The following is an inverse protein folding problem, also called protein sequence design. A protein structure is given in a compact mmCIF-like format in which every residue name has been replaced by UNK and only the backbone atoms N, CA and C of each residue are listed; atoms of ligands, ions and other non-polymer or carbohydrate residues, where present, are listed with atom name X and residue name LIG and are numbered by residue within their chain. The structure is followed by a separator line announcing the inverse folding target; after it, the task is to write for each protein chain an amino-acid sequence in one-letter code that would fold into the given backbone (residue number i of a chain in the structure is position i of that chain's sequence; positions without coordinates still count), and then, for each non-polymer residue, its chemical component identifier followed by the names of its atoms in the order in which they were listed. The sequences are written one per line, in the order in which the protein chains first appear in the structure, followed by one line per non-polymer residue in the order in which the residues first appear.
data_IF_940020792870
#
_entry.id   IF_940020792870
#
_cell.length_a   1.000
_cell.length_b   1.000
_cell.length_c   1.000
_cell.angle_alpha   90.00
_cell.angle_beta   90.00
_cell.angle_gamma   90.00
#
_symmetry.space_group_name_H-M   'P 1'
#
loop_
_entity.id
_entity.type
_entity.pdbx_description
1 polymer ?
#
# COMPACT_ATOMS: atom_id res chain seq x y z
N UNK A 1 -25.28 16.57 8.45
CA UNK A 1 -24.54 16.26 9.14
C UNK A 1 -23.45 16.81 7.94
N UNK A 2 -22.16 17.40 8.08
CA UNK A 2 -21.17 17.39 7.28
C UNK A 2 -20.60 16.53 6.84
N UNK A 3 -21.11 16.19 5.21
CA UNK A 3 -20.22 15.04 4.88
C UNK A 3 -18.62 15.70 4.56
N UNK A 4 -17.92 14.91 5.48
CA UNK A 4 -16.79 14.98 4.94
C UNK A 4 -16.11 14.29 4.18
N UNK A 5 -15.34 15.05 2.72
CA UNK A 5 -15.21 15.08 1.82
C UNK A 5 -14.12 13.65 1.53
N UNK A 6 -13.49 12.86 0.59
CA UNK A 6 -11.77 12.08 0.30
C UNK A 6 -10.98 13.39 0.48
N UNK A 7 -10.73 14.48 0.50
CA UNK A 7 -10.30 15.58 -0.05
C UNK A 7 -9.73 15.57 1.22
N UNK A 8 -10.57 16.39 2.01
CA UNK A 8 -10.67 16.76 3.33
C UNK A 8 -9.73 15.61 4.41
N UNK A 9 -10.25 14.60 4.34
CA UNK A 9 -9.75 13.12 4.89
C UNK A 9 -8.11 13.07 4.71
N UNK A 10 -7.93 13.17 3.53
CA UNK A 10 -6.62 13.06 2.77
C UNK A 10 -5.48 13.76 3.24
N UNK A 11 -6.17 15.71 3.44
CA UNK A 11 -4.79 16.47 4.10
C UNK A 11 -5.11 16.32 5.67
N UNK A 12 -5.66 15.73 5.94
CA UNK A 12 -6.22 15.50 7.49
C UNK A 12 -4.95 14.06 8.21
N UNK A 13 -4.90 13.17 7.24
CA UNK A 13 -4.54 12.12 7.76
C UNK A 13 -2.89 12.72 7.04
N UNK A 14 -2.89 13.43 5.99
CA UNK A 14 -1.25 13.68 5.72
C UNK A 14 -0.57 14.30 6.39
N UNK A 15 -1.40 15.11 7.19
CA UNK A 15 -1.21 16.14 8.26
C UNK A 15 -0.56 15.60 8.99
N UNK A 16 -1.36 14.42 10.14
CA UNK A 16 -0.82 14.04 10.78
C UNK A 16 0.35 12.93 10.80
N UNK A 17 0.11 12.01 9.78
CA UNK A 17 1.54 11.32 9.03
C UNK A 17 2.88 12.13 8.99
N UNK A 18 2.90 13.20 8.75
CA UNK A 18 4.09 14.38 8.48
C UNK A 18 4.63 14.39 9.43
N UNK A 19 3.45 14.51 10.94
CA UNK A 19 4.09 15.19 12.04
C UNK A 19 4.73 14.05 13.19
N UNK A 20 4.61 12.95 12.25
CA UNK A 20 5.93 11.84 12.87
C UNK A 20 7.02 11.87 13.13
N UNK A 21 7.63 11.85 14.37
CA UNK A 21 9.45 12.33 14.21
C UNK A 21 9.51 11.03 13.39
N UNK A 22 10.95 10.73 12.79
CA UNK A 22 11.53 9.91 12.26
C UNK A 22 12.06 8.52 13.08
N UNK A 23 11.83 8.96 14.54
CA UNK A 23 11.83 7.97 15.66
C UNK A 23 10.39 7.03 15.45
N UNK A 24 9.33 7.65 15.45
CA UNK A 24 7.85 7.41 15.70
C UNK A 24 7.77 6.63 14.10
N UNK A 25 8.35 7.19 13.26
CA UNK A 25 7.83 6.28 12.14
C UNK A 25 8.51 5.01 11.99
N UNK A 26 10.06 4.76 12.54
CA UNK A 26 10.62 3.96 12.73
C UNK A 26 10.09 2.73 13.95
N UNK A 27 9.75 3.23 15.12
CA UNK A 27 9.74 2.62 16.29
C UNK A 27 7.99 1.75 15.44
N UNK A 28 7.24 2.64 14.79
CA UNK A 28 6.08 2.23 14.40
C UNK A 28 5.82 1.25 13.16
N UNK A 29 6.58 1.65 12.49
CA UNK A 29 7.29 0.49 11.41
C UNK A 29 7.64 -0.52 11.90
N UNK A 30 8.53 -1.06 12.75
CA UNK A 30 8.97 -2.10 13.28
C UNK A 30 8.15 -3.16 13.78
N UNK A 31 7.04 -2.54 14.42
CA UNK A 31 5.55 -2.86 14.83
C UNK A 31 4.53 -3.88 14.10
N UNK A 32 4.46 -2.96 12.76
CA UNK A 32 4.04 -3.44 11.81
C UNK A 32 5.02 -4.45 11.47
N UNK A 33 6.23 -4.70 11.03
CA UNK A 33 6.52 -5.65 10.48
C UNK A 33 6.63 -6.94 11.40
N UNK A 34 6.68 -6.69 12.99
CA UNK A 34 6.44 -7.73 13.17
C UNK A 34 5.04 -8.50 13.25
N UNK A 35 4.18 -7.69 12.94
CA UNK A 35 2.99 -8.55 12.65
C UNK A 35 2.30 -8.80 10.95
N UNK A 36 3.31 -8.45 9.75
CA UNK A 36 3.29 -8.55 8.95
C UNK A 36 4.17 -10.30 9.42
N UNK A 37 5.54 -10.93 9.96
CA UNK A 37 5.98 -12.00 9.92
C UNK A 37 5.29 -12.61 10.43
N UNK A 38 4.29 -12.43 11.56
CA UNK A 38 2.96 -13.71 12.02
C UNK A 38 2.49 -14.16 11.20
N UNK A 39 2.41 -13.48 10.06
CA UNK A 39 1.45 -14.34 8.80
C UNK A 39 1.95 -15.12 7.95
N UNK A 40 1.21 -16.49 7.99
CA UNK A 40 2.06 -17.69 7.07
C UNK A 40 1.73 -17.45 5.65
N UNK A 41 0.79 -16.69 5.32
CA UNK A 41 1.03 -15.55 3.88
C UNK A 41 1.70 -15.13 3.54
N UNK A 42 2.04 -14.07 4.10
CA UNK A 42 3.41 -12.96 4.00
C UNK A 42 4.56 -13.60 4.24
N UNK A 43 4.68 -15.07 4.79
CA UNK A 43 6.31 -15.64 5.00
C UNK A 43 6.44 -16.93 3.77
N UNK A 44 5.18 -17.34 3.16
CA UNK A 44 5.31 -18.51 2.56
C UNK A 44 5.15 -17.72 1.12
N UNK A 45 4.81 -16.41 0.69
CA UNK A 45 4.39 -15.60 -0.36
C UNK A 45 6.31 -15.42 -1.36
N UNK A 46 6.27 -15.74 -2.21
CA UNK A 46 7.53 -15.62 -3.39
C UNK A 46 7.48 -14.48 -3.69
N UNK A 47 6.40 -13.82 -4.62
CA UNK A 47 6.49 -12.88 -5.66
C UNK A 47 5.53 -11.61 -4.21
N UNK A 48 6.25 -11.16 -4.06
CA UNK A 48 5.94 -9.57 -3.17
C UNK A 48 5.81 -8.62 -3.59
N UNK A 49 4.60 -8.16 -4.13
CA UNK A 49 4.55 -6.30 -4.38
C UNK A 49 4.70 -5.61 -3.25
N UNK A 50 5.22 -4.32 -3.01
CA UNK A 50 5.70 -3.54 -2.23
C UNK A 50 5.64 -2.02 -2.91
N UNK A 51 5.96 -1.20 -2.02
CA UNK A 51 6.33 0.41 -1.91
C UNK A 51 8.16 0.54 -1.87
N UNK A 52 8.02 2.04 -1.99
CA UNK A 52 9.15 2.63 -2.02
C UNK A 52 8.55 3.43 -0.56
N UNK A 53 8.82 3.35 0.60
CA UNK A 53 8.54 4.35 1.51
C UNK A 53 8.75 5.70 1.07
N UNK A 54 7.09 6.50 0.93
CA UNK A 54 7.28 8.08 0.96
C UNK A 54 6.43 8.78 2.17
N UNK A 55 6.94 10.36 2.57
CA UNK A 55 5.90 10.71 2.86
C UNK A 55 5.96 10.31 4.63
N UNK A 56 6.80 9.46 5.34
CA UNK A 56 6.25 8.97 6.74
C UNK A 56 5.25 7.70 6.99
N UNK A 57 5.42 6.97 5.26
CA UNK A 57 4.91 5.78 5.14
C UNK A 57 5.61 4.86 5.94
N UNK A 58 5.10 3.79 6.34
CA UNK A 58 5.74 2.38 7.36
C UNK A 58 6.55 2.32 6.27
N UNK A 59 8.10 2.46 6.75
CA UNK A 59 9.07 1.29 6.31
C UNK A 59 9.77 -0.08 6.68
N UNK A 60 9.12 -0.51 5.60
CA UNK A 60 9.12 -2.19 6.04
C UNK A 60 10.44 -2.71 5.27
N UNK A 61 10.53 -4.09 6.45
CA UNK A 61 11.78 -4.80 6.54
C UNK A 61 11.51 -5.96 5.59
N UNK A 62 11.53 -6.36 4.44
CA UNK A 62 11.27 -7.34 3.02
C UNK A 62 12.63 -8.40 3.97
N UNK A 63 12.30 -9.74 3.84
CA UNK A 63 12.89 -10.85 4.16
C UNK A 63 13.85 -11.04 2.71
N UNK A 64 15.49 -11.27 2.31
CA UNK A 64 16.21 -11.57 1.41
C UNK A 64 15.62 -12.56 0.29
N UNK A 65 14.54 -13.45 0.80
CA UNK A 65 14.61 -14.90 0.35
C UNK A 65 13.25 -14.05 -0.74
N UNK A 66 12.51 -13.40 -0.78
CA UNK A 66 11.68 -12.76 -1.39
C UNK A 66 11.60 -12.18 -2.42
N UNK A 67 11.39 -12.56 -3.86
CA UNK A 67 11.31 -12.09 -5.26
C UNK A 67 10.45 -10.54 -4.80
N UNK A 68 11.33 -9.40 -4.84
CA UNK A 68 10.29 -7.58 -4.47
C UNK A 68 9.96 -7.31 -5.48
N UNK A 69 8.70 -6.57 -5.99
CA UNK A 69 8.47 -5.86 -7.04
C UNK A 69 8.12 -4.52 -6.70
N UNK A 70 8.27 -3.98 -7.80
CA UNK A 70 7.74 -2.74 -7.16
C UNK A 70 7.19 -1.71 -8.22
N UNK A 71 6.23 -0.74 -7.95
CA UNK A 71 5.67 -0.37 -8.76
C UNK A 71 6.02 1.21 -9.54
N UNK A 72 6.03 0.74 -10.45
CA UNK A 72 6.23 1.67 -11.64
C UNK A 72 5.13 2.69 -12.17
N UNK A 73 4.93 3.86 -12.15
CA UNK A 73 3.48 4.84 -12.82
C UNK A 73 3.90 4.25 -14.78
N UNK A 74 3.53 3.81 -15.26
CA UNK A 74 2.59 3.68 -16.52
C UNK A 74 1.42 4.00 -16.99
N UNK A 75 1.55 5.37 -18.05
CA UNK A 75 -0.17 6.19 -18.50
C UNK A 75 -0.58 6.13 -16.76
N UNK A 76 -1.54 6.21 -16.80
CA UNK A 76 -2.70 5.89 -15.63
C UNK A 76 -2.38 4.65 -15.04
N UNK A 77 -1.70 3.67 -15.00
CA UNK A 77 -1.52 2.80 -14.35
C UNK A 77 -0.48 1.95 -13.25
N UNK A 78 -0.42 1.28 -12.48
CA UNK A 78 1.13 0.80 -11.97
C UNK A 78 1.27 -0.36 -13.26
N UNK A 79 2.31 -0.41 -13.23
CA UNK A 79 3.17 -2.18 -13.93
C UNK A 79 3.72 -1.95 -12.75
N UNK A 80 4.26 -3.40 -12.44
CA UNK A 80 5.07 -4.28 -11.48
C UNK A 80 6.85 -4.66 -11.97
N UNK A 81 7.64 -3.78 -11.42
CA UNK A 81 8.54 -4.38 -12.13
C UNK A 81 9.74 -5.39 -10.93
N UNK A 82 10.57 -5.81 -10.95
CA UNK A 82 11.70 -6.57 -10.37
C UNK A 82 12.22 -5.27 -9.33
N UNK A 83 13.05 -5.72 -8.17
CA UNK A 83 13.32 -4.77 -7.88
C UNK A 83 15.28 -5.06 -7.81
N UNK A 84 15.78 -4.10 -8.83
CA UNK A 84 17.55 -4.28 -9.42
C UNK A 84 18.35 -3.01 -7.96
N UNK A 85 17.75 -2.68 -7.62
CA UNK A 85 18.51 -1.60 -6.61
C UNK A 85 18.49 -0.44 -7.40
N UNK A 86 18.13 -0.35 -8.92
CA UNK A 86 18.46 0.99 -9.49
C UNK A 86 17.07 1.72 -9.59
N UNK A 87 17.17 3.15 -9.64
CA UNK A 87 16.10 4.10 -9.36
C UNK A 87 15.59 4.98 -9.57
N UNK A 88 14.83 5.74 -10.24
CA UNK A 88 14.72 6.54 -10.36
C UNK A 88 13.60 7.28 -10.11
N UNK A 89 13.94 9.33 -10.07
CA UNK A 89 12.65 9.27 -9.39
C UNK A 89 11.08 9.72 -10.48
N UNK A 90 9.99 9.52 -10.02
CA UNK A 90 8.82 9.95 -10.77
C UNK A 90 8.57 11.22 -10.92
N UNK A 91 7.34 11.65 -11.55
CA UNK A 91 7.17 13.07 -11.48
C UNK A 91 6.53 13.58 -9.60
N UNK A 92 6.32 12.84 -9.00
CA UNK A 92 5.93 13.22 -7.45
C UNK A 92 7.13 13.43 -6.47
N UNK A 93 8.08 12.96 -6.91
CA UNK A 93 9.57 12.39 -6.58
C UNK A 93 9.71 11.05 -5.59
N UNK A 94 8.58 10.39 -5.97
CA UNK A 94 8.89 8.49 -5.29
C UNK A 94 9.91 8.02 -6.43
N UNK A 95 10.89 7.09 -5.57
CA UNK A 95 11.71 6.39 -6.21
C UNK A 95 10.32 5.00 -7.01
N UNK A 96 11.17 4.66 -8.53
CA UNK A 96 10.58 3.60 -9.17
C UNK A 96 12.24 3.59 -9.92
N UNK A 97 11.66 1.77 -9.97
CA UNK A 97 12.86 0.92 -11.10
C UNK A 97 13.13 1.46 -12.46
N UNK A 98 14.39 0.99 -12.74
CA UNK A 98 14.54 2.12 -14.00
C UNK A 98 14.47 0.62 -14.86
N UNK A 99 14.28 -0.13 -14.87
CA UNK A 99 14.23 -0.94 -15.62
C UNK A 99 12.92 -1.00 -16.05
N UNK A 100 12.48 -1.96 -17.32
CA UNK A 100 11.46 -1.40 -18.25
C UNK A 100 10.64 -3.44 -18.51
N UNK A 101 11.24 -4.21 -17.45
CA UNK A 101 10.62 -5.88 -17.84
C UNK A 101 9.26 -5.69 -17.30
N UNK A 102 8.38 -5.91 -17.43
CA UNK A 102 7.33 -5.62 -16.43
C UNK A 102 6.67 -7.22 -16.03
N UNK A 103 6.85 -7.25 -14.50
CA UNK A 103 6.26 -9.03 -14.14
C UNK A 103 4.79 -8.74 -14.32
N UNK A 104 4.37 -9.94 -14.75
CA UNK A 104 2.87 -10.74 -14.76
C UNK A 104 2.69 -10.35 -13.01
N UNK A 105 1.20 -9.13 -13.12
CA UNK A 105 0.52 -9.20 -12.01
C UNK A 105 -0.07 -10.01 -11.36
N UNK A 106 -0.79 -11.13 -11.75
CA UNK A 106 -0.94 -12.51 -11.41
C UNK A 106 -0.48 -13.28 -10.84
N UNK A 107 1.31 -12.93 -11.31
CA UNK A 107 2.14 -14.60 -10.39
C UNK A 107 2.57 -13.42 -9.54
N UNK A 108 2.23 -12.59 -9.10
CA UNK A 108 2.06 -12.08 -7.86
C UNK A 108 1.26 -11.86 -6.92
N UNK A 109 1.73 -12.59 -5.62
CA UNK A 109 1.27 -14.06 -4.45
C UNK A 109 0.08 -12.70 -3.40
N UNK A 110 1.15 -11.32 -3.36
CA UNK A 110 0.46 -10.75 -1.99
C UNK A 110 0.95 -9.17 -2.45
N UNK A 111 0.43 -8.29 -2.57
CA UNK A 111 0.60 -6.59 -2.85
C UNK A 111 0.38 -6.42 -1.27
N UNK A 112 1.46 -5.49 -1.28
CA UNK A 112 1.23 -4.57 0.08
C UNK A 112 0.96 -3.17 -0.28
N UNK A 113 -0.29 -2.53 -0.16
CA UNK A 113 -0.40 -1.47 -0.64
C UNK A 113 -0.13 0.13 0.24
N UNK A 114 0.31 0.72 0.11
CA UNK A 114 0.45 2.27 1.36
C UNK A 114 -0.69 2.92 1.34
N UNK A 115 -1.22 3.36 2.06
CA UNK A 115 -2.61 4.06 2.44
C UNK A 115 -2.16 5.36 2.97
N UNK A 116 -3.59 6.08 2.77
CA UNK A 116 -3.76 7.47 3.90
C UNK A 116 -4.16 7.66 4.79
N UNK A 117 -5.55 7.01 4.59
CA UNK A 117 -6.79 6.53 5.45
C UNK A 117 -7.48 5.29 5.39
N UNK A 118 -8.13 4.63 5.92
CA UNK A 118 -8.88 3.52 5.36
C UNK A 118 -10.01 3.21 6.47
N UNK A 119 -11.40 2.43 6.47
CA UNK A 119 -11.99 2.27 7.23
C UNK A 119 -12.54 1.01 7.44
N UNK A 120 -13.57 0.63 8.40
CA UNK A 120 -13.91 -0.72 8.79
C UNK A 120 -14.06 -1.68 7.81
N UNK A 121 -14.68 -1.26 6.84
CA UNK A 121 -14.77 -2.11 5.46
C UNK A 121 -13.83 -2.37 4.87
N UNK A 122 -12.80 -1.92 5.17
CA UNK A 122 -11.59 -2.36 3.99
C UNK A 122 -11.19 -1.51 3.14
N UNK A 123 -11.73 -0.46 2.83
CA UNK A 123 -11.40 0.24 1.58
C UNK A 123 -10.70 1.52 2.06
N UNK A 124 -10.23 1.73 1.00
CA UNK A 124 -8.45 2.89 1.33
C UNK A 124 -9.09 4.48 0.90
N UNK A 125 -8.38 5.17 1.26
CA UNK A 125 -8.00 6.64 0.71
C UNK A 125 -6.28 6.80 0.16
N UNK A 126 -5.85 6.84 -1.32
CA UNK A 126 -4.25 6.79 -1.55
C UNK A 126 -3.99 8.70 -1.69
N UNK A 127 -3.13 8.53 -2.25
CA UNK A 127 -2.62 10.28 -3.02
C UNK A 127 -3.68 10.78 -3.85
N UNK A 128 -5.09 9.99 -4.88
CA UNK A 128 -6.09 10.49 -5.61
C UNK A 128 -5.62 10.34 -6.66
N UNK A 129 -4.58 9.97 -7.02
CA UNK A 129 -4.34 9.57 -8.38
C UNK A 129 -5.38 8.15 -9.04
N UNK A 130 -5.63 7.62 -8.23
CA UNK A 130 -6.08 6.67 -8.57
C UNK A 130 -5.67 5.18 -9.45
N UNK A 131 -4.22 4.91 -9.06
CA UNK A 131 -3.56 4.13 -9.96
C UNK A 131 -3.64 2.97 -9.42
N UNK A 132 -3.74 2.24 -7.87
CA UNK A 132 -3.97 1.12 -7.30
C UNK A 132 -5.67 0.89 -8.02
N UNK A 133 -6.31 1.51 -7.61
CA UNK A 133 -7.83 1.06 -8.35
C UNK A 133 -8.03 0.64 -9.50
N UNK A 134 -6.98 1.76 -10.32
CA UNK A 134 -7.63 1.26 -12.22
C UNK A 134 -6.51 0.10 -12.41
N UNK A 135 -5.43 -0.35 -11.57
CA UNK A 135 -4.50 -1.17 -11.99
C UNK A 135 -5.06 -2.36 -11.66
N UNK A 136 -5.95 -2.70 -10.11
CA UNK A 136 -5.90 -3.52 -9.97
C UNK A 136 -7.71 -3.89 -10.33
N UNK A 137 -8.51 -2.94 -11.08
CA UNK A 137 -9.95 -3.16 -11.08
C UNK A 137 -10.43 -4.80 -11.81
N UNK A 138 -9.92 -5.12 -12.62
CA UNK A 138 -10.03 -6.75 -12.95
C UNK A 138 -9.26 -7.46 -12.61
N UNK A 139 -8.17 -7.58 -11.54
CA UNK A 139 -8.10 -8.47 -10.99
C UNK A 139 -8.86 -8.44 -9.57
N UNK A 140 -9.32 -7.65 -8.66
CA UNK A 140 -10.51 -8.11 -7.77
C UNK A 140 -11.54 -8.79 -7.84
N UNK A 141 -12.05 -9.00 -9.29
CA UNK A 141 -12.81 -9.81 -9.76
C UNK A 141 -12.63 -11.25 -10.27
N UNK A 142 -11.14 -11.49 -10.20
CA UNK A 142 -10.69 -13.11 -10.07
C UNK A 142 -10.29 -13.63 -9.29
N UNK A 143 -10.92 -15.00 -8.68
CA UNK A 143 -10.35 -16.00 -7.14
C UNK A 143 -8.99 -15.86 -7.45
N UNK A 144 -8.21 -15.95 -8.46
CA UNK A 144 -6.38 -16.66 -8.12
C UNK A 144 -5.85 -15.24 -8.75
N UNK A 145 -6.55 -13.89 -8.36
CA UNK A 145 -5.23 -12.78 -8.72
C UNK A 145 -4.73 -12.53 -7.15
N UNK A 146 -3.85 -11.72 -6.78
CA UNK A 146 -2.92 -11.02 -5.58
C UNK A 146 -3.57 -11.07 -4.55
N UNK A 147 -3.43 -11.43 -3.34
CA UNK A 147 -3.77 -11.14 -2.01
C UNK A 147 -3.64 -9.26 -2.12
N UNK A 148 -4.37 -8.21 -1.48
CA UNK A 148 -4.25 -6.69 -1.21
C UNK A 148 -4.28 -6.59 0.38
N UNK A 149 -2.91 -6.29 0.63
CA UNK A 149 -3.03 -5.68 2.27
C UNK A 149 -2.79 -4.54 2.37
N UNK A 150 -3.37 -3.61 3.31
CA UNK A 150 -3.11 -2.29 3.37
C UNK A 150 -2.14 -2.21 3.86
N UNK A 151 -1.07 -0.97 4.02
CA UNK A 151 -0.09 -0.82 5.45
C UNK A 151 -0.32 0.47 5.80
N UNK A 152 -0.71 0.91 7.01
CA UNK A 152 -1.12 2.06 7.58
C UNK A 152 -0.70 2.35 9.08
N UNK A 153 -0.57 3.48 9.64
CA UNK A 153 -0.70 3.28 11.16
C UNK A 153 -2.09 2.97 11.54
N UNK A 154 -2.26 3.09 12.74
CA UNK A 154 -3.63 2.62 13.48
C UNK A 154 -4.37 3.77 13.24
N UNK A 155 -3.94 5.32 13.60
CA UNK A 155 -4.74 6.67 13.44
C UNK A 155 -4.89 6.62 11.82
N UNK A 156 -4.77 6.02 11.16
CA UNK A 156 -5.36 6.10 9.81
C UNK A 156 -6.95 5.37 9.66
N UNK A 157 -7.48 4.87 10.66
CA UNK A 157 -8.45 3.99 10.65
C UNK A 157 -9.53 5.76 10.85
N UNK A 158 -10.83 5.44 9.89
CA UNK A 158 -11.71 6.02 9.91
C UNK A 158 -13.02 5.52 9.89
N UNK A 159 -13.91 6.00 10.88
CA UNK A 159 -15.22 5.13 11.10
C UNK A 159 -16.42 6.28 9.82
N UNK A 160 -15.91 6.35 8.91
CA UNK A 160 -16.97 6.84 7.72
C UNK A 160 -16.76 6.41 6.47
N UNK A 161 -17.70 5.73 6.18
CA UNK A 161 -18.17 5.45 4.67
C UNK A 161 -17.85 6.77 3.47
N UNK A 162 -16.73 6.12 2.89
CA UNK A 162 -16.30 7.58 1.87
C UNK A 162 -16.46 6.76 0.67
N UNK A 163 -16.21 5.14 0.29
CA UNK A 163 -15.53 4.28 -0.84
C UNK A 163 -16.81 5.04 -1.86
N UNK A 164 -16.91 4.29 -2.77
CA UNK A 164 -17.17 5.03 -4.23
C UNK A 164 -17.17 3.46 -5.15
N UNK A 165 -17.91 2.58 -5.94
CA UNK A 165 -17.97 2.26 -6.93
C UNK A 165 -16.53 1.85 -7.78
N UNK A 166 -15.61 2.52 -7.60
CA UNK A 166 -14.50 2.51 -8.07
C UNK A 166 -13.67 2.13 -7.18
N UNK A 167 -13.69 2.45 -5.93
CA UNK A 167 -12.37 1.84 -5.35
C UNK A 167 -12.66 0.51 -5.07
N UNK A 168 -11.55 -0.25 -4.68
CA UNK A 168 -11.06 -1.84 -4.56
C UNK A 168 -10.72 -1.68 -3.21
N UNK A 169 -11.85 -2.76 -2.50
CA UNK A 169 -11.75 -3.33 -0.70
C UNK A 169 -10.28 -4.37 -0.87
N UNK A 170 -9.73 -3.95 0.25
CA UNK A 170 -8.50 -4.54 0.51
C UNK A 170 -9.04 -5.99 1.34
N UNK A 171 -8.13 -6.96 1.06
CA UNK A 171 -8.18 -8.22 1.74
C UNK A 171 -8.37 -8.09 3.48
N UNK A 172 -6.75 -7.30 3.84
CA UNK A 172 -6.25 -6.79 4.65
C UNK A 172 -6.03 -5.51 5.28
N UNK A 173 -5.96 -4.93 6.24
CA UNK A 173 -5.64 -3.60 6.76
C UNK A 173 -4.82 -3.88 7.80
N UNK A 174 -3.52 -4.03 7.80
CA UNK A 174 -1.85 -3.92 8.99
C UNK A 174 -1.84 -3.02 9.43
N UNK A 175 -1.43 -2.66 10.76
CA UNK A 175 -1.27 -1.66 11.29
C UNK A 175 0.02 -1.64 12.61
N UNK A 176 0.21 -0.95 13.13
CA UNK A 176 1.24 -1.10 14.44
C UNK A 176 0.34 -1.75 15.46
N UNK A 177 -0.98 -1.66 15.44
CA UNK A 177 -1.86 -1.91 16.90
C UNK A 177 -2.31 -3.45 16.14
N UNK A 178 -3.66 -3.40 14.86
CA UNK A 178 -4.24 -4.20 14.78
C UNK A 178 -3.90 -4.83 13.37
N UNK A 179 -5.03 -5.72 13.40
CA UNK A 179 -5.19 -6.03 11.87
C UNK A 179 -6.33 -6.78 11.65
N UNK A 180 -6.71 -5.77 10.34
CA UNK A 180 -8.11 -5.50 10.24
C UNK A 180 -8.71 -6.63 9.45
N UNK A 181 -9.72 -7.58 8.85
CA UNK A 181 -9.97 -8.10 7.96
C UNK A 181 -11.74 -8.33 8.08
#
# INVERSE_FOLDING_TARGET
MIQISKHSLREHMQLKRRNLSMIDVSVLSKLIDKQLKADSLFNECENLGTYMAFDNEPSLSIPKNKRILLPKIHNEKLTFHLNENKFKKNKFGIKEPVNDDIFPINDIHLILIPLIAFNIDLYRIGYGGGYYDKTLEHISKISAGPKLWGIGYDFQMVDINFQDKFDIRLDKVITEKNIYV
#
